data_IF_257356791038
#
_entry.id   IF_257356791038
#
_cell.length_a   1.000
_cell.length_b   1.000
_cell.length_c   1.000
_cell.angle_alpha   90.00
_cell.angle_beta   90.00
_cell.angle_gamma   90.00
#
_symmetry.space_group_name_H-M   'P 1'
#
loop_
_entity.id
_entity.type
_entity.pdbx_description
1 polymer ?
#
# COMPACT_ATOMS: atom_id res chain seq x y z
N UNK A 1 -3.16 -38.30 38.81
CA UNK A 1 -2.08 -37.33 38.89
C UNK A 1 -1.32 -36.99 37.63
N UNK A 2 -1.37 -37.65 36.70
CA UNK A 2 -0.52 -37.42 35.09
C UNK A 2 -1.65 -36.54 34.69
N UNK A 3 -3.04 -36.69 34.64
CA UNK A 3 -3.95 -35.84 33.77
C UNK A 3 -3.75 -34.39 34.03
N UNK A 4 -3.52 -34.12 35.36
CA UNK A 4 -3.09 -32.42 35.62
C UNK A 4 -1.70 -31.65 35.36
N UNK A 5 -0.78 -32.52 34.98
CA UNK A 5 0.44 -32.22 34.22
C UNK A 5 0.32 -31.84 32.74
N UNK A 6 -0.33 -32.44 31.96
CA UNK A 6 -0.37 -32.57 30.66
C UNK A 6 -1.41 -31.39 30.16
N UNK A 7 -2.47 -31.22 30.82
CA UNK A 7 -3.13 -30.11 31.21
C UNK A 7 -2.71 -28.55 31.14
N UNK A 8 -1.96 -28.42 32.02
CA UNK A 8 -0.60 -27.45 32.62
C UNK A 8 0.20 -27.15 31.56
N UNK A 9 0.76 -27.98 30.78
CA UNK A 9 1.42 -27.95 29.72
C UNK A 9 0.77 -27.24 28.47
N UNK A 10 0.12 -28.04 28.32
CA UNK A 10 -0.83 -27.25 27.51
C UNK A 10 -1.49 -25.72 27.61
N UNK A 11 -1.77 -25.56 28.39
CA UNK A 11 -2.09 -24.32 28.68
C UNK A 11 -1.27 -22.83 28.92
N UNK A 12 0.13 -23.45 29.53
CA UNK A 12 1.02 -23.16 29.43
C UNK A 12 1.95 -22.35 27.68
N UNK A 13 1.87 -24.12 26.89
CA UNK A 13 1.98 -23.79 25.60
C UNK A 13 1.04 -22.89 25.13
N UNK A 14 -0.37 -23.35 25.05
CA UNK A 14 -1.24 -21.93 24.78
C UNK A 14 -0.99 -20.63 24.80
N UNK A 15 -0.72 -20.79 26.15
CA UNK A 15 -0.49 -18.79 26.58
C UNK A 15 1.10 -18.31 25.75
N UNK A 16 2.47 -19.26 25.75
CA UNK A 16 2.86 -18.83 25.01
C UNK A 16 2.96 -18.48 23.33
N UNK A 17 1.98 -19.26 23.11
CA UNK A 17 1.92 -19.14 21.10
C UNK A 17 0.98 -17.66 21.45
N UNK A 18 -0.20 -17.78 22.06
CA UNK A 18 -0.73 -16.27 22.16
C UNK A 18 0.02 -15.02 22.52
N UNK A 19 0.98 -15.24 23.46
CA UNK A 19 1.95 -13.94 23.45
C UNK A 19 2.62 -14.12 22.32
N UNK A 20 3.26 -14.78 21.73
CA UNK A 20 4.05 -14.55 20.61
C UNK A 20 3.37 -13.76 19.21
N UNK A 21 2.27 -14.45 19.31
CA UNK A 21 0.95 -14.13 18.85
C UNK A 21 1.04 -12.05 18.42
N UNK A 22 0.86 -11.72 19.85
CA UNK A 22 0.43 -10.47 20.22
C UNK A 22 1.42 -9.67 19.83
N UNK A 23 2.84 -9.80 20.14
CA UNK A 23 4.17 -9.34 19.67
C UNK A 23 4.43 -9.03 18.34
N UNK A 24 4.38 -9.92 17.54
CA UNK A 24 4.10 -10.06 15.94
C UNK A 24 3.00 -9.04 15.59
N UNK A 25 2.06 -9.29 16.41
CA UNK A 25 0.61 -7.98 15.71
C UNK A 25 0.94 -7.04 16.31
N UNK A 26 1.84 -6.08 17.39
CA UNK A 26 2.29 -5.25 17.87
C UNK A 26 3.60 -4.81 16.87
N UNK A 27 4.07 -5.41 16.46
CA UNK A 27 5.16 -5.05 15.47
C UNK A 27 4.56 -4.81 13.87
N UNK A 28 3.68 -5.70 13.23
CA UNK A 28 2.69 -5.11 12.21
C UNK A 28 1.99 -4.54 12.47
N UNK A 29 1.77 -3.29 13.76
CA UNK A 29 0.69 -2.49 13.65
C UNK A 29 2.09 -1.30 13.73
N UNK A 30 3.15 -1.55 14.32
CA UNK A 30 3.78 -0.33 14.37
C UNK A 30 4.47 -0.03 13.33
N UNK A 31 4.66 -1.05 12.20
CA UNK A 31 5.01 -0.59 10.68
C UNK A 31 3.94 -0.15 10.42
N UNK A 32 2.89 -0.64 10.21
CA UNK A 32 1.74 0.24 9.64
C UNK A 32 1.62 1.70 10.18
N UNK A 33 1.52 1.95 11.07
CA UNK A 33 2.35 3.73 11.84
C UNK A 33 3.18 3.99 10.93
N UNK A 34 4.28 3.48 10.70
CA UNK A 34 5.48 4.20 10.09
C UNK A 34 5.35 4.34 8.74
N UNK A 35 4.49 3.60 8.03
CA UNK A 35 4.31 3.60 6.82
C UNK A 35 3.19 4.57 6.60
N UNK A 36 2.21 4.78 7.14
CA UNK A 36 1.22 5.92 7.31
C UNK A 36 2.05 7.19 7.06
N UNK A 37 3.00 7.58 8.89
CA UNK A 37 3.47 8.60 8.64
C UNK A 37 4.54 9.03 7.51
N UNK A 38 5.21 8.12 7.03
CA UNK A 38 6.27 8.08 5.92
C UNK A 38 5.46 8.45 4.49
N UNK A 39 4.08 8.02 4.34
CA UNK A 39 3.66 8.47 3.26
C UNK A 39 2.81 10.16 3.76
N UNK A 40 3.06 10.46 4.77
CA UNK A 40 2.42 12.08 5.15
C UNK A 40 3.71 12.41 4.91
N UNK A 41 4.45 12.35 5.28
CA UNK A 41 5.83 12.99 5.02
C UNK A 41 6.30 13.05 3.62
N UNK A 42 5.91 12.05 2.65
CA UNK A 42 6.09 12.35 1.03
C UNK A 42 5.12 13.10 1.10
N UNK A 43 3.73 13.26 1.25
CA UNK A 43 2.58 14.11 0.26
C UNK A 43 3.09 15.58 1.26
N UNK A 44 3.15 15.90 2.73
CA UNK A 44 4.14 17.32 3.08
C UNK A 44 5.44 17.48 2.11
N UNK A 45 6.37 17.00 2.24
CA UNK A 45 7.59 17.09 1.34
C UNK A 45 7.35 18.16 -0.30
N UNK A 46 6.03 17.42 -1.18
CA UNK A 46 5.71 17.34 -2.42
C UNK A 46 5.40 18.75 -2.12
N UNK A 47 4.44 19.11 -1.32
CA UNK A 47 3.95 20.28 -0.95
C UNK A 47 4.85 21.16 -1.02
N UNK A 48 5.53 21.15 -0.01
CA UNK A 48 6.90 21.82 0.26
C UNK A 48 7.85 22.40 -0.89
N UNK A 49 8.03 21.06 -1.96
CA UNK A 49 8.49 21.63 -3.05
C UNK A 49 8.27 22.47 -3.81
N UNK A 50 6.78 21.88 -3.93
CA UNK A 50 5.63 22.76 -5.27
C UNK A 50 5.99 24.37 -4.47
N UNK A 51 5.81 24.50 -3.38
CA UNK A 51 5.59 26.18 -2.32
C UNK A 51 7.08 26.27 -3.22
N UNK A 52 8.52 26.45 -2.67
CA UNK A 52 9.11 26.77 -2.92
C UNK A 52 9.70 26.96 -4.27
N UNK A 53 9.33 25.79 -5.21
CA UNK A 53 9.34 25.95 -6.96
C UNK A 53 8.33 27.38 -7.37
N UNK A 54 7.43 27.46 -6.81
CA UNK A 54 6.56 28.67 -7.23
C UNK A 54 7.31 29.67 -6.45
N UNK A 55 8.00 29.57 -5.69
CA UNK A 55 8.23 30.82 -4.85
C UNK A 55 9.86 31.53 -5.60
N UNK A 56 10.59 30.44 -5.87
CA UNK A 56 12.07 30.36 -6.52
C UNK A 56 11.40 31.02 -8.26
N UNK A 57 10.36 30.53 -8.78
CA UNK A 57 9.46 31.20 -10.18
C UNK A 57 9.59 32.28 -9.97
N UNK A 58 8.61 33.15 -8.74
CA UNK A 58 8.41 34.31 -9.03
C UNK A 58 9.73 35.71 -8.72
N UNK A 59 10.46 34.76 -7.67
CA UNK A 59 11.91 35.63 -7.60
C UNK A 59 12.25 35.93 -8.80
N UNK A 60 12.70 34.97 -9.78
CA UNK A 60 13.11 34.71 -11.09
C UNK A 60 12.77 35.81 -12.22
N UNK A 61 11.12 35.48 -11.85
CA UNK A 61 10.04 36.38 -12.55
C UNK A 61 10.63 38.04 -12.24
N UNK A 62 10.85 38.03 -11.10
CA UNK A 62 11.31 39.25 -10.12
C UNK A 62 12.71 39.74 -10.74
N UNK A 63 13.50 38.68 -11.42
CA UNK A 63 14.36 39.67 -11.98
C UNK A 63 16.10 39.15 -11.91
N UNK A 64 15.75 38.70 -10.38
CA UNK A 64 16.89 37.75 -9.57
C UNK A 64 17.39 36.52 -10.79
N UNK A 65 18.45 36.69 -10.77
CA UNK A 65 19.26 35.41 -11.62
C UNK A 65 19.79 33.76 -10.98
N UNK A 66 19.99 33.05 -11.99
CA UNK A 66 19.68 32.18 -10.57
C UNK A 66 20.91 31.88 -9.95
N UNK A 67 21.75 32.34 -10.42
CA UNK A 67 23.48 32.72 -9.64
C UNK A 67 23.32 33.77 -8.13
N UNK A 68 22.82 34.39 -7.97
CA UNK A 68 22.15 35.55 -7.02
C UNK A 68 21.45 34.63 -5.93
N UNK A 69 20.47 34.01 -7.01
CA UNK A 69 19.77 32.86 -5.77
C UNK A 69 20.44 31.63 -4.92
N UNK A 70 21.15 30.72 -5.91
CA UNK A 70 22.35 30.29 -5.95
C UNK A 70 23.41 30.75 -4.43
N UNK A 71 24.07 32.04 -4.75
CA UNK A 71 24.82 32.37 -3.51
C UNK A 71 23.73 32.88 -2.39
N UNK A 72 22.74 33.06 -2.11
CA UNK A 72 21.93 33.23 -1.49
C UNK A 72 21.10 31.38 -1.01
N UNK A 73 21.96 30.43 -1.20
CA UNK A 73 21.21 28.88 -0.72
C UNK A 73 20.01 28.40 -1.37
N UNK A 74 19.63 29.23 -2.48
CA UNK A 74 18.38 29.32 -3.15
C UNK A 74 18.53 28.37 -4.29
N UNK A 75 18.46 27.03 -4.22
CA UNK A 75 19.56 26.56 -5.92
C UNK A 75 17.71 26.11 -6.76
N UNK A 76 17.99 26.29 -8.18
CA UNK A 76 16.69 25.71 -8.84
C UNK A 76 16.47 24.63 -8.49
N UNK A 77 14.46 24.74 -7.98
CA UNK A 77 13.98 23.38 -8.21
C UNK A 77 14.13 22.04 -9.10
N UNK A 78 14.31 21.12 -8.67
CA UNK A 78 14.26 19.58 -9.72
C UNK A 78 13.03 20.11 -10.27
N UNK A 79 13.29 20.15 -11.78
CA UNK A 79 12.28 20.23 -12.56
C UNK A 79 11.59 19.04 -12.66
N UNK A 80 10.33 18.59 -11.65
CA UNK A 80 9.44 17.44 -11.67
C UNK A 80 8.63 17.31 -13.12
N UNK A 81 9.46 16.97 -14.33
CA UNK A 81 8.69 16.43 -15.59
C UNK A 81 8.70 15.16 -15.79
N UNK A 82 9.16 14.63 -14.14
CA UNK A 82 8.67 12.80 -14.63
C UNK A 82 6.84 12.72 -14.09
N UNK A 83 6.58 13.36 -15.32
CA UNK A 83 5.23 12.58 -15.94
C UNK A 83 4.63 10.65 -15.25
N UNK A 84 4.69 11.18 -14.34
CA UNK A 84 3.56 9.53 -13.65
C UNK A 84 3.01 9.31 -14.53
N UNK A 85 3.20 8.69 -15.36
CA UNK A 85 2.27 7.41 -16.33
C UNK A 85 1.54 6.90 -15.81
N UNK A 86 0.43 6.91 -15.63
CA UNK A 86 -0.73 6.26 -14.99
C UNK A 86 -0.60 4.46 -15.39
N UNK A 87 -0.14 3.69 -14.52
CA UNK A 87 -0.65 2.61 -14.79
C UNK A 87 -1.97 2.48 -15.02
N UNK A 88 -2.01 2.13 -16.39
CA UNK A 88 -3.73 1.79 -16.07
C UNK A 88 -3.80 0.45 -15.70
N UNK A 89 -5.07 0.00 -15.12
CA UNK A 89 -5.94 -0.49 -14.09
C UNK A 89 -5.47 -1.74 -14.70
N UNK A 90 -5.14 -2.77 -14.31
CA UNK A 90 -5.13 -4.01 -14.83
C UNK A 90 -6.35 -4.95 -14.82
N UNK A 91 -6.89 -5.19 -16.36
CA UNK A 91 -7.99 -5.57 -16.54
C UNK A 91 -8.57 -7.20 -15.51
N UNK A 92 -9.23 -7.04 -14.85
CA UNK A 92 -9.93 -8.36 -13.94
C UNK A 92 -10.19 -9.20 -15.02
N UNK A 93 -9.02 -10.08 -15.24
CA UNK A 93 -9.61 -11.55 -15.89
C UNK A 93 -11.32 -12.13 -15.77
N UNK A 94 -11.96 -12.37 -16.58
CA UNK A 94 -13.19 -12.86 -16.16
C UNK A 94 -13.49 -14.52 -16.09
N UNK A 95 -13.84 -14.45 -14.88
CA UNK A 95 -13.61 -15.63 -14.54
C UNK A 95 -14.27 -17.11 -15.82
N UNK A 96 -13.42 -17.95 -16.31
CA UNK A 96 -13.55 -19.00 -17.06
C UNK A 96 -14.30 -19.98 -16.43
N UNK A 97 -15.74 -20.03 -16.88
CA UNK A 97 -17.18 -21.06 -16.10
C UNK A 97 -16.29 -22.44 -16.38
N UNK A 98 -16.36 -23.42 -15.09
CA UNK A 98 -17.19 -24.85 -15.64
C UNK A 98 -18.32 -24.27 -16.16
N UNK A 99 -19.53 -25.00 -17.06
CA UNK A 99 -19.47 -26.66 -16.70
C UNK A 99 -19.53 -27.37 -18.16
N UNK A 100 -18.29 -28.82 -17.95
CA UNK A 100 -19.07 -29.82 -19.01
C UNK A 100 -19.09 -30.99 -18.26
N UNK A 101 -20.65 -31.56 -17.84
CA UNK A 101 -20.63 -32.56 -17.36
C UNK A 101 -22.03 -32.89 -18.26
N UNK A 102 -21.51 -33.60 -19.24
CA UNK A 102 -22.28 -34.36 -20.59
C UNK A 102 -23.57 -35.13 -19.69
N UNK A 103 -24.67 -35.08 -19.46
CA UNK A 103 -25.67 -35.93 -19.61
C UNK A 103 -27.05 -35.83 -19.60
N UNK A 104 -27.50 -35.68 -21.14
CA UNK A 104 -28.39 -35.89 -21.73
C UNK A 104 -28.74 -36.76 -22.55
N UNK A 105 -28.99 -38.05 -23.18
CA UNK A 105 -30.27 -38.24 -23.99
C UNK A 105 -31.87 -38.42 -23.62
N UNK A 106 -32.69 -37.97 -24.28
CA UNK A 106 -34.40 -38.32 -24.51
C UNK A 106 -35.20 -38.69 -23.74
N UNK A 107 -36.16 -37.34 -23.50
CA UNK A 107 -37.77 -37.54 -23.88
C UNK A 107 -37.91 -38.71 -24.64
N UNK A 108 -39.27 -38.74 -23.30
CA UNK A 108 -40.18 -39.80 -23.80
C UNK A 108 -41.16 -39.15 -24.35
N UNK A 109 -41.78 -39.68 -25.16
CA UNK A 109 -43.47 -39.30 -25.99
C UNK A 109 -44.81 -39.14 -24.81
N UNK A 110 -46.14 -38.28 -25.17
CA UNK A 110 -47.21 -38.06 -25.28
C UNK A 110 -48.00 -39.21 -25.48
N UNK A 111 -48.97 -39.33 -24.71
CA UNK A 111 -50.32 -39.33 -25.35
C UNK A 111 -51.42 -39.20 -23.87
N UNK A 112 -52.68 -38.36 -23.67
CA UNK A 112 -53.62 -38.34 -24.23
C UNK A 112 -54.18 -40.13 -23.40
#
# INVERSE_FOLDING_TARGET
MADQSAKAIRTETEKAALQLLRERAALVGEAATARHDRDQLVDALREANARYAARYADAVAGGWSAEELAKLGLDAPESSTTSRRRRAPRQAQPAQGQPDELVAPAEVPAQT
#
